data_IF_022049094379
#
_entry.id   IF_022049094379
#
_cell.length_a   1.000
_cell.length_b   1.000
_cell.length_c   1.000
_cell.angle_alpha   90.00
_cell.angle_beta   90.00
_cell.angle_gamma   90.00
#
_symmetry.space_group_name_H-M   'P 1'
#
loop_
_entity.id
_entity.type
_entity.pdbx_description
1 polymer ?
#
# COMPACT_ATOMS: atom_id res chain seq x y z
N UNK A 1 20.38 -13.00 -1.37
CA UNK A 1 20.75 -11.97 0.14
C UNK A 1 21.26 -10.69 -0.60
N UNK A 2 20.41 -9.74 -0.09
CA UNK A 2 21.07 -8.30 -0.23
C UNK A 2 20.90 -7.33 0.98
N UNK A 3 21.45 -6.65 1.10
CA UNK A 3 21.91 -5.80 2.64
C UNK A 3 20.90 -4.73 2.67
N UNK A 4 20.44 -4.19 3.50
CA UNK A 4 19.56 -2.87 4.33
C UNK A 4 19.72 -2.17 3.17
N UNK A 5 21.31 -1.34 3.69
CA UNK A 5 21.78 -0.41 3.08
C UNK A 5 21.71 -0.13 1.11
N UNK A 6 22.01 -1.60 0.72
CA UNK A 6 21.82 -1.85 -0.78
C UNK A 6 20.43 -1.55 -1.02
N UNK A 7 19.25 -1.87 -0.27
CA UNK A 7 17.99 -2.02 -0.54
C UNK A 7 17.41 -0.28 -0.13
N UNK A 8 17.54 0.87 0.84
CA UNK A 8 17.41 1.63 0.44
C UNK A 8 18.16 2.17 -1.07
N UNK A 9 19.19 2.20 -1.23
CA UNK A 9 19.68 3.19 -2.61
C UNK A 9 18.85 2.02 -3.80
N UNK A 10 18.96 1.58 -4.11
CA UNK A 10 17.98 0.54 -4.91
C UNK A 10 16.92 1.43 -5.70
N UNK A 11 17.42 1.31 -6.67
CA UNK A 11 16.56 1.61 -8.22
C UNK A 11 16.37 0.77 -9.29
N UNK A 12 15.09 0.58 -10.26
CA UNK A 12 14.56 -0.53 -11.09
C UNK A 12 14.18 -1.75 -10.37
N UNK A 13 14.11 -1.85 -8.96
CA UNK A 13 13.77 -2.96 -8.70
C UNK A 13 11.82 -2.94 -7.73
N UNK A 14 11.68 -4.07 -7.70
CA UNK A 14 10.54 -4.41 -6.55
C UNK A 14 11.12 -4.49 -5.80
N UNK A 15 10.66 -3.63 -4.51
CA UNK A 15 10.50 -3.89 -2.82
C UNK A 15 9.27 -4.44 -2.37
N UNK A 16 9.21 -5.88 -2.05
CA UNK A 16 8.55 -6.30 -2.24
C UNK A 16 8.12 -6.94 -0.13
N UNK A 17 6.81 -5.87 0.38
CA UNK A 17 7.00 -6.06 1.63
C UNK A 17 5.63 -7.66 2.18
N UNK A 18 6.12 -8.06 3.45
CA UNK A 18 5.92 -9.17 3.66
C UNK A 18 5.29 -9.73 4.80
N UNK A 19 5.54 -8.23 5.22
CA UNK A 19 4.97 -8.63 6.48
C UNK A 19 3.70 -8.05 6.84
N UNK A 20 2.83 -8.58 8.41
CA UNK A 20 1.67 -8.22 8.34
C UNK A 20 1.50 -6.69 8.41
N UNK A 21 0.08 -6.08 8.53
CA UNK A 21 -0.47 -4.58 8.60
C UNK A 21 0.67 -3.86 9.50
N UNK A 22 -0.18 -4.73 10.85
CA UNK A 22 0.54 -3.94 12.12
C UNK A 22 1.94 -3.69 12.08
N UNK A 23 3.06 -4.65 11.50
CA UNK A 23 4.04 -3.95 11.43
C UNK A 23 4.92 -2.98 10.40
N UNK A 24 3.96 -3.20 9.31
CA UNK A 24 4.12 -2.54 7.89
C UNK A 24 3.64 -1.30 8.10
N UNK A 25 3.07 -1.03 8.82
CA UNK A 25 2.00 0.25 9.07
C UNK A 25 3.03 1.25 9.71
N UNK A 26 3.82 0.40 10.36
CA UNK A 26 4.64 1.43 12.07
C UNK A 26 5.87 2.23 11.09
N UNK A 27 6.04 1.41 9.72
CA UNK A 27 7.08 1.82 9.10
C UNK A 27 7.51 0.93 8.03
N UNK A 28 7.64 1.53 6.71
CA UNK A 28 7.77 0.80 5.61
C UNK A 28 8.56 1.62 4.65
N UNK A 29 9.58 0.66 3.73
CA UNK A 29 10.65 1.37 2.63
C UNK A 29 9.20 2.35 1.90
N UNK A 30 10.24 3.08 1.50
CA UNK A 30 9.00 4.47 0.43
C UNK A 30 9.11 3.51 -0.73
N UNK A 31 7.93 3.44 -1.41
CA UNK A 31 7.68 2.60 -2.84
C UNK A 31 7.53 1.10 -2.49
N UNK A 32 7.58 0.84 -1.76
CA UNK A 32 7.48 -0.99 -1.50
C UNK A 32 6.21 -1.08 -1.39
N UNK A 33 5.97 -2.23 -2.41
CA UNK A 33 4.76 -3.01 -2.49
C UNK A 33 4.33 -3.57 -1.23
N UNK A 34 3.55 -4.06 -1.25
CA UNK A 34 2.96 -4.89 -0.06
C UNK A 34 2.17 -6.10 -0.41
N UNK A 35 2.19 -7.09 -0.06
CA UNK A 35 1.77 -8.61 0.32
C UNK A 35 1.81 -9.37 0.91
N UNK A 36 1.03 -9.04 2.31
CA UNK A 36 1.12 -9.75 3.40
C UNK A 36 1.49 -11.60 3.12
N UNK A 37 2.07 -12.57 3.73
CA UNK A 37 2.37 -13.84 4.12
C UNK A 37 1.86 -14.28 5.35
N UNK A 38 2.14 -13.17 6.21
CA UNK A 38 1.64 -13.49 8.16
C UNK A 38 0.10 -13.86 7.82
N UNK A 39 -0.73 -14.84 8.73
CA UNK A 39 0.23 -15.95 9.41
C UNK A 39 0.57 -17.32 7.85
N UNK A 40 1.77 -17.85 8.00
CA UNK A 40 2.49 -18.77 7.00
C UNK A 40 1.28 -19.80 6.65
N UNK A 41 1.04 -19.84 7.52
CA UNK A 41 -0.20 -21.12 7.09
C UNK A 41 -1.66 -21.01 6.65
N UNK A 42 -1.43 -19.98 6.18
CA UNK A 42 -2.71 -19.25 5.56
C UNK A 42 -2.53 -19.27 4.08
N UNK A 43 -3.19 -20.37 3.56
CA UNK A 43 -3.23 -20.48 1.97
C UNK A 43 -3.52 -19.56 1.12
N UNK A 44 -4.88 -18.65 1.51
CA UNK A 44 -5.63 -17.45 1.05
C UNK A 44 -4.33 -16.37 0.72
N UNK A 45 -3.48 -16.56 1.51
CA UNK A 45 -2.18 -15.34 1.68
C UNK A 45 -1.51 -15.75 0.28
N UNK A 46 -1.15 -17.20 0.44
CA UNK A 46 -0.31 -17.61 -0.87
C UNK A 46 -0.82 -17.44 -2.09
N UNK A 47 -1.73 -17.40 -2.03
CA UNK A 47 -2.72 -17.60 -3.33
C UNK A 47 -2.61 -16.32 -3.57
N UNK A 48 -3.12 -15.21 -3.32
CA UNK A 48 -3.38 -13.77 -3.39
C UNK A 48 -1.94 -13.32 -3.94
N UNK A 49 -0.55 -13.59 -2.65
CA UNK A 49 0.93 -13.45 -3.69
C UNK A 49 1.21 -13.63 -5.21
N UNK A 50 0.10 -14.90 -5.19
CA UNK A 50 0.52 -15.94 -6.80
C UNK A 50 -0.12 -15.00 -7.22
N UNK A 51 -1.57 -14.34 -7.43
CA UNK A 51 -1.77 -13.68 -8.26
C UNK A 51 -1.13 -12.26 -8.80
N UNK A 52 -0.95 -11.67 -7.37
CA UNK A 52 -0.09 -10.10 -7.31
C UNK A 52 1.17 -10.50 -8.37
N UNK A 53 1.92 -11.55 -7.93
CA UNK A 53 3.11 -11.91 -8.50
C UNK A 53 3.04 -12.05 -10.23
N UNK A 54 2.06 -12.75 -10.73
CA UNK A 54 2.02 -13.05 -12.14
C UNK A 54 1.36 -11.55 -12.73
N UNK A 55 0.73 -10.36 -11.96
CA UNK A 55 0.03 -9.26 -12.41
C UNK A 55 1.14 -8.26 -12.10
N UNK A 56 2.14 -8.46 -11.65
CA UNK A 56 2.42 -6.99 -11.23
C UNK A 56 4.16 -7.46 -11.32
N UNK A 57 4.42 -8.40 -10.75
CA UNK A 57 6.30 -8.70 -10.25
C UNK A 57 7.01 -9.70 -11.56
N UNK A 58 5.82 -10.10 -12.66
CA UNK A 58 7.12 -10.76 -14.01
C UNK A 58 6.82 -10.12 -14.77
N UNK A 59 8.04 -8.93 -14.96
CA UNK A 59 8.56 -7.94 -15.51
C UNK A 59 9.86 -8.04 -15.95
N UNK A 60 10.57 -9.05 -15.29
CA UNK A 60 12.32 -9.15 -15.45
C UNK A 60 12.65 -8.24 -14.82
N UNK A 61 11.95 -7.73 -13.81
CA UNK A 61 13.09 -6.91 -12.75
C UNK A 61 13.41 -7.65 -11.32
N UNK A 62 14.10 -7.69 -10.40
CA UNK A 62 14.54 -8.06 -9.33
C UNK A 62 13.82 -7.28 -8.11
N UNK A 63 13.39 -9.08 -7.37
CA UNK A 63 12.60 -8.75 -6.43
C UNK A 63 13.10 -8.44 -4.57
N UNK A 64 12.97 -7.66 -4.24
CA UNK A 64 13.49 -7.95 -2.90
C UNK A 64 12.86 -8.02 -1.89
N UNK A 65 12.63 -8.78 -1.14
CA UNK A 65 11.79 -9.53 -0.22
C UNK A 65 12.13 -8.69 1.30
N UNK A 66 11.16 -7.96 2.13
CA UNK A 66 11.40 -7.79 3.36
C UNK A 66 10.10 -8.32 4.18
N UNK A 67 11.03 -9.11 5.17
CA UNK A 67 10.20 -9.69 6.29
C UNK A 67 10.72 -8.88 7.56
N UNK A 68 10.08 -9.77 8.73
CA UNK A 68 10.31 -9.23 9.77
C UNK A 68 12.17 -8.67 10.22
N UNK A 69 12.43 -10.24 9.96
CA UNK A 69 13.75 -10.84 10.28
C UNK A 69 14.81 -11.23 9.22
N UNK A 70 14.07 -11.04 7.55
CA UNK A 70 14.80 -11.83 6.54
C UNK A 70 14.61 -13.70 7.32
N UNK A 71 14.30 -14.07 7.70
CA UNK A 71 13.87 -15.63 7.70
C UNK A 71 12.39 -16.20 7.25
N UNK A 72 11.72 -16.62 7.70
CA UNK A 72 10.76 -17.84 7.59
C UNK A 72 10.01 -16.99 6.56
N UNK A 73 9.46 -15.11 6.57
CA UNK A 73 8.71 -14.73 6.10
C UNK A 73 8.75 -14.63 4.56
N UNK A 74 10.08 -14.50 4.50
CA UNK A 74 11.04 -14.04 3.07
C UNK A 74 11.27 -15.36 2.81
N UNK A 75 11.65 -16.83 3.29
CA UNK A 75 11.50 -18.02 2.42
C UNK A 75 9.92 -18.35 2.55
N UNK A 76 9.45 -18.39 3.13
CA UNK A 76 7.73 -19.05 2.36
C UNK A 76 7.72 -17.70 1.13
N UNK A 77 7.48 -16.13 0.86
CA UNK A 77 7.32 -15.56 0.00
C UNK A 77 7.96 -16.03 -1.00
N UNK A 78 9.53 -16.36 -1.06
CA UNK A 78 10.23 -16.37 -2.10
C UNK A 78 9.65 -18.31 -2.48
N UNK A 79 9.31 -18.95 -2.41
CA UNK A 79 8.86 -20.10 -2.37
C UNK A 79 7.22 -20.04 -3.27
N UNK A 80 7.03 -18.88 -2.52
CA UNK A 80 5.37 -18.21 -3.17
C UNK A 80 5.85 -17.72 -4.93
N UNK A 81 6.56 -16.85 -4.76
CA UNK A 81 7.23 -16.36 -5.80
C UNK A 81 7.55 -16.96 -7.25
N UNK A 82 8.29 -18.00 -6.63
CA UNK A 82 9.21 -19.19 -7.57
C UNK A 82 7.80 -19.70 -8.42
N UNK A 83 6.86 -21.27 -7.51
CA UNK A 83 5.92 -21.20 -7.81
C UNK A 83 4.56 -20.48 -8.97
N UNK A 84 4.80 -19.42 -8.45
CA UNK A 84 3.82 -18.25 -9.26
C UNK A 84 4.59 -17.74 -10.72
N UNK A 85 6.21 -18.42 -11.11
CA UNK A 85 7.03 -18.47 -12.14
C UNK A 85 7.71 -17.63 -12.01
N UNK A 86 8.40 -17.04 -11.13
CA UNK A 86 9.27 -15.87 -11.49
C UNK A 86 11.07 -16.64 -11.31
N UNK A 87 11.52 -15.99 -11.73
CA UNK A 87 12.95 -16.52 -12.01
C UNK A 87 13.59 -16.33 -10.95
N UNK A 88 14.28 -17.89 -10.53
CA UNK A 88 15.14 -17.63 -8.99
C UNK A 88 15.85 -17.25 -8.64
N UNK A 89 16.64 -16.50 -9.67
CA UNK A 89 18.00 -15.90 -9.96
C UNK A 89 17.60 -14.06 -9.36
N UNK A 90 15.90 -13.80 -9.84
CA UNK A 90 15.80 -12.63 -9.38
C UNK A 90 15.08 -12.37 -7.86
N UNK A 91 15.10 -13.09 -7.25
CA UNK A 91 14.37 -13.12 -6.04
C UNK A 91 15.61 -12.95 -5.12
N UNK A 92 15.43 -11.74 -4.37
CA UNK A 92 16.83 -11.31 -3.03
C UNK A 92 16.02 -11.17 -1.71
N UNK A 93 16.37 -12.06 -0.74
CA UNK A 93 15.58 -11.74 0.70
C UNK A 93 16.69 -10.28 1.13
N UNK A 94 16.09 -9.46 1.79
CA UNK A 94 16.97 -8.44 2.79
C UNK A 94 17.39 -9.23 4.21
N UNK A 95 18.58 -8.94 3.86
CA UNK A 95 19.21 -9.56 5.00
C UNK A 95 18.77 -8.64 6.16
N UNK A 96 18.44 -9.76 7.48
CA UNK A 96 17.87 -9.28 8.90
C UNK A 96 16.74 -8.45 8.64
N UNK A 97 16.29 -8.33 8.03
CA UNK A 97 14.45 -8.19 7.06
C UNK A 97 13.84 -6.38 7.40
N UNK A 98 13.01 -6.19 8.24
CA UNK A 98 12.49 -4.63 8.42
C UNK A 98 13.39 -4.29 9.65
N UNK A 99 13.80 -5.29 10.86
CA UNK A 99 15.05 -4.99 11.50
C UNK A 99 15.99 -4.30 11.58
N UNK A 100 16.96 -4.92 10.30
CA UNK A 100 18.33 -4.66 9.74
C UNK A 100 18.08 -3.02 9.24
N UNK A 101 16.74 -3.07 8.62
CA UNK A 101 16.05 -1.56 7.82
C UNK A 101 16.23 -0.13 8.82
N UNK A 102 15.39 -0.62 9.92
CA UNK A 102 15.16 0.12 10.72
C UNK A 102 16.41 0.37 11.78
N UNK A 103 17.34 -0.13 11.28
CA UNK A 103 18.77 0.29 11.82
C UNK A 103 19.72 1.61 10.51
N UNK A 104 18.78 1.58 9.80
CA UNK A 104 19.42 2.53 8.63
C UNK A 104 19.30 3.55 8.43
N UNK A 105 19.18 4.97 8.71
CA UNK A 105 18.55 6.06 8.93
C UNK A 105 17.66 6.81 7.74
N UNK A 106 16.49 7.17 7.88
CA UNK A 106 15.37 7.38 7.34
C UNK A 106 14.99 6.24 6.08
N UNK A 107 15.34 4.82 6.40
CA UNK A 107 14.68 3.64 5.51
C UNK A 107 13.64 3.33 5.66
N UNK A 108 12.79 3.49 6.65
CA UNK A 108 11.38 3.63 6.80
C UNK A 108 10.57 4.36 7.36
N UNK A 109 9.46 4.79 6.97
CA UNK A 109 9.08 5.86 6.86
C UNK A 109 7.47 5.54 6.82
N UNK A 110 6.44 6.61 7.58
CA UNK A 110 5.20 6.32 7.45
C UNK A 110 4.43 7.57 6.00
N UNK A 111 5.59 8.27 5.96
CA UNK A 111 5.20 9.11 5.05
C UNK A 111 4.86 8.77 3.57
N UNK A 112 3.64 8.89 2.98
CA UNK A 112 3.27 8.21 1.36
C UNK A 112 3.54 9.00 0.24
N UNK A 113 3.16 10.73 0.71
CA UNK A 113 3.36 11.87 -0.09
C UNK A 113 4.15 11.88 -0.89
N UNK A 114 5.46 11.66 -1.09
CA UNK A 114 5.87 11.75 -2.39
C UNK A 114 6.38 9.80 -3.00
N UNK A 115 5.48 9.14 -2.73
CA UNK A 115 5.49 8.04 -3.67
C UNK A 115 4.80 7.77 -5.10
N UNK A 116 6.10 7.07 -5.80
CA UNK A 116 5.60 7.02 -7.49
C UNK A 116 4.53 6.77 -7.70
N UNK A 117 3.31 6.92 -7.66
CA UNK A 117 2.35 6.76 -7.73
C UNK A 117 1.81 7.28 -8.75
N UNK A 118 0.69 6.91 -10.01
CA UNK A 118 -0.19 7.47 -11.18
C UNK A 118 -0.44 8.32 -10.56
N UNK A 119 -1.02 9.46 -10.77
CA UNK A 119 -2.35 10.02 -10.00
C UNK A 119 -2.89 10.51 -11.01
N UNK A 120 -4.40 10.19 -10.70
CA UNK A 120 -5.17 10.81 -11.69
C UNK A 120 -6.21 12.15 -10.57
N UNK A 121 -6.41 13.34 -11.81
CA UNK A 121 -7.20 14.61 -10.87
C UNK A 121 -8.56 14.05 -11.91
N UNK A 122 -9.39 14.38 -10.67
CA UNK A 122 -10.76 14.62 -11.71
C UNK A 122 -11.12 15.75 -11.14
N UNK A 123 -11.78 16.88 -12.39
CA UNK A 123 -12.13 18.50 -12.03
C UNK A 123 -13.23 18.21 -10.69
N UNK A 124 -13.87 19.45 -9.73
CA UNK A 124 -14.75 19.51 -8.77
C UNK A 124 -16.13 19.24 -9.35
N UNK A 125 -16.31 20.21 -10.69
CA UNK A 125 -17.55 20.02 -11.89
C UNK A 125 -17.64 18.63 -12.27
N UNK A 126 -16.74 17.57 -12.27
CA UNK A 126 -16.49 16.25 -13.02
C UNK A 126 -17.14 15.44 -12.05
N UNK A 127 -16.81 15.87 -10.79
CA UNK A 127 -16.61 14.98 -9.66
C UNK A 127 -18.40 15.40 -9.12
N UNK A 128 -18.65 16.25 -9.15
CA UNK A 128 -20.30 16.25 -8.75
C UNK A 128 -21.40 15.85 -10.13
N UNK A 129 -21.03 15.95 -11.19
CA UNK A 129 -21.64 15.23 -11.90
C UNK A 129 -22.00 13.79 -12.21
N UNK A 130 -20.99 13.08 -11.06
CA UNK A 130 -20.60 11.76 -10.58
C UNK A 130 -21.28 11.49 -8.93
N UNK A 131 -21.99 12.43 -8.30
CA UNK A 131 -22.75 12.84 -7.14
C UNK A 131 -23.85 11.30 -7.28
N UNK A 132 -24.44 10.42 -6.83
CA UNK A 132 -25.23 9.31 -7.06
C UNK A 132 -25.31 8.61 -8.21
N UNK A 133 -24.19 8.29 -8.89
CA UNK A 133 -23.72 7.30 -9.38
C UNK A 133 -23.42 6.18 -8.83
N UNK A 134 -24.37 4.88 -9.16
CA UNK A 134 -23.55 3.99 -8.53
C UNK A 134 -22.76 2.92 -8.54
N UNK A 135 -21.58 3.38 -9.95
CA UNK A 135 -20.54 3.08 -10.40
C UNK A 135 -19.72 3.82 -10.17
N UNK A 136 -19.32 4.83 -8.99
CA UNK A 136 -18.51 5.76 -8.64
C UNK A 136 -18.56 5.91 -7.19
N UNK A 137 -17.73 5.39 -6.01
CA UNK A 137 -17.46 5.54 -4.27
C UNK A 137 -16.95 6.97 -4.30
N UNK A 138 -17.35 7.77 -3.09
CA UNK A 138 -16.28 9.06 -2.79
C UNK A 138 -16.26 8.68 -1.36
N UNK A 139 -15.05 9.04 -0.94
CA UNK A 139 -14.31 9.28 -0.09
C UNK A 139 -13.68 10.41 0.49
N UNK A 140 -14.27 11.14 1.62
CA UNK A 140 -13.64 12.23 1.96
C UNK A 140 -12.65 11.96 3.36
N UNK A 141 -11.69 12.49 3.04
CA UNK A 141 -10.22 12.64 4.16
C UNK A 141 -10.32 13.62 4.97
N UNK A 142 -11.27 14.74 4.79
CA UNK A 142 -11.12 15.97 5.77
C UNK A 142 -11.19 15.53 7.38
N UNK A 143 -11.06 16.52 8.03
CA UNK A 143 -11.33 16.47 9.25
C UNK A 143 -13.03 16.90 9.29
N UNK A 144 -14.09 16.36 11.00
CA UNK A 144 -14.73 16.41 11.16
C UNK A 144 -15.46 18.01 10.81
N UNK A 145 -14.95 19.22 11.43
CA UNK A 145 -15.43 20.36 11.18
C UNK A 145 -15.58 20.70 9.86
N UNK A 146 -14.37 20.28 8.91
CA UNK A 146 -14.56 20.83 7.61
C UNK A 146 -15.65 20.27 6.53
N UNK A 147 -15.51 18.88 7.34
CA UNK A 147 -16.58 17.70 6.54
C UNK A 147 -18.02 18.22 6.85
N UNK A 148 -18.55 18.44 8.49
CA UNK A 148 -19.60 19.18 8.53
C UNK A 148 -20.36 20.42 8.17
N UNK A 149 -19.10 21.30 7.81
CA UNK A 149 -19.53 22.52 7.09
C UNK A 149 -19.97 22.48 5.47
N UNK A 150 -19.69 21.40 4.99
CA UNK A 150 -20.13 21.10 3.70
C UNK A 150 -19.60 19.65 3.05
N UNK A 151 -20.02 18.58 2.47
CA UNK A 151 -19.55 17.50 1.89
C UNK A 151 -20.63 17.18 1.03
N UNK A 152 -20.32 16.57 0.03
CA UNK A 152 -20.65 15.90 -1.15
C UNK A 152 -21.57 14.62 -0.53
N UNK A 153 -22.98 14.71 -0.95
CA UNK A 153 -23.69 13.61 -0.66
C UNK A 153 -23.14 12.03 -1.13
N UNK A 154 -23.77 10.99 -0.04
CA UNK A 154 -23.41 10.06 -0.13
C UNK A 154 -22.19 9.14 -0.49
N UNK A 155 -21.13 10.48 0.13
CA UNK A 155 -19.45 10.21 0.21
C UNK A 155 -19.80 9.52 2.08
N UNK A 156 -18.21 8.58 1.57
CA UNK A 156 -17.72 8.13 2.88
C UNK A 156 -16.80 9.17 3.79
N UNK A 157 -16.79 8.87 4.74
CA UNK A 157 -15.88 10.07 6.01
C UNK A 157 -14.47 9.19 6.45
N UNK A 158 -13.32 9.07 5.81
CA UNK A 158 -12.34 9.10 6.98
C UNK A 158 -11.56 10.40 7.61
N UNK A 159 -12.47 10.52 8.44
CA UNK A 159 -11.81 11.98 9.33
C UNK A 159 -10.44 12.20 9.75
N UNK A 160 -9.75 12.82 9.29
CA UNK A 160 -8.68 13.10 9.68
C UNK A 160 -7.66 14.40 9.28
N UNK A 161 -7.18 14.62 10.49
CA UNK A 161 -6.12 15.97 10.39
C UNK A 161 -4.53 15.52 10.56
N UNK A 162 -4.06 14.80 11.00
CA UNK A 162 -3.42 14.14 10.89
C UNK A 162 -3.08 12.44 10.03
N UNK A 163 -2.28 12.26 8.93
CA UNK A 163 -2.64 11.23 7.76
C UNK A 163 -1.23 10.63 7.61
N UNK A 164 -0.34 11.02 8.65
CA UNK A 164 0.70 10.22 8.49
C UNK A 164 0.97 9.05 9.72
N UNK A 165 0.33 9.17 10.79
CA UNK A 165 0.04 7.90 11.45
C UNK A 165 -0.31 6.84 11.60
N UNK A 166 0.74 5.59 11.97
CA UNK A 166 -0.03 4.40 11.79
C UNK A 166 -1.11 3.83 11.93
N UNK A 167 -2.00 5.25 12.69
CA UNK A 167 -3.65 4.88 13.27
C UNK A 167 -3.92 5.44 12.20
N UNK A 168 -4.24 6.55 11.76
CA UNK A 168 -5.02 7.31 10.87
C UNK A 168 -4.96 6.55 9.18
N UNK A 169 -3.99 6.02 9.11
CA UNK A 169 -3.74 5.22 7.55
C UNK A 169 -4.42 3.54 8.36
N UNK A 170 -3.96 3.00 9.26
CA UNK A 170 -5.50 1.75 9.76
C UNK A 170 -6.49 1.76 9.58
N UNK A 171 -6.80 3.18 9.77
CA UNK A 171 -8.30 3.38 9.81
C UNK A 171 -8.75 3.66 8.19
N UNK A 172 -7.89 3.94 7.43
CA UNK A 172 -8.54 4.22 6.04
C UNK A 172 -8.43 2.51 5.40
N UNK A 173 -7.13 2.14 6.01
CA UNK A 173 -6.82 0.46 5.31
C UNK A 173 -8.64 0.12 5.45
N UNK A 174 -8.68 -0.18 6.87
CA UNK A 174 -10.01 -0.79 6.99
C UNK A 174 -11.10 -0.57 6.90
N UNK A 175 -11.46 1.34 6.07
CA UNK A 175 -12.66 1.63 5.66
C UNK A 175 -12.67 0.99 4.39
N UNK A 176 -11.49 1.27 3.74
CA UNK A 176 -11.67 0.72 2.48
C UNK A 176 -11.68 -0.78 2.65
N UNK A 177 -11.27 -1.65 3.04
CA UNK A 177 -11.53 -3.17 3.00
C UNK A 177 -12.82 -3.29 3.55
N UNK A 178 -13.66 -2.61 4.70
CA UNK A 178 -14.84 -3.00 4.92
C UNK A 178 -16.06 -2.38 4.22
N UNK A 179 -15.73 -1.00 4.03
CA UNK A 179 -16.77 -0.18 3.22
C UNK A 179 -16.84 0.13 1.55
N UNK A 180 -16.12 0.15 0.86
CA UNK A 180 -15.88 -0.08 0.27
C UNK A 180 -15.24 -0.84 -1.54
N UNK A 181 -15.90 -1.01 -2.81
CA UNK A 181 -16.06 -2.01 -3.76
C UNK A 181 -13.75 -1.68 -3.92
N UNK A 182 -13.24 -2.56 -4.33
CA UNK A 182 -11.89 -2.29 -4.71
C UNK A 182 -12.39 -2.38 -6.21
N UNK A 183 -13.44 -2.70 -6.99
CA UNK A 183 -13.62 -2.96 -8.12
C UNK A 183 -14.30 -1.58 -9.27
N UNK A 184 -14.88 -0.78 -8.22
CA UNK A 184 -15.40 0.34 -8.38
C UNK A 184 -14.39 1.50 -8.31
N UNK A 185 -14.07 3.14 -8.96
CA UNK A 185 -13.51 4.00 -9.05
C UNK A 185 -14.12 4.36 -7.80
N UNK A 186 -12.76 5.32 -7.05
CA UNK A 186 -13.07 6.31 -5.84
C UNK A 186 -12.49 7.41 -6.29
N UNK A 187 -13.49 8.15 -5.66
CA UNK A 187 -12.85 9.62 -5.92
C UNK A 187 -12.43 10.32 -4.37
N UNK A 188 -11.12 10.65 -4.05
CA UNK A 188 -11.02 11.06 -2.59
C UNK A 188 -10.96 12.61 -2.54
N UNK A 189 -11.52 12.94 -2.00
CA UNK A 189 -11.63 14.35 -1.63
C UNK A 189 -10.56 14.69 -0.33
N UNK A 190 -9.83 15.53 -0.53
CA UNK A 190 -9.22 16.32 0.23
C UNK A 190 -9.39 18.06 0.61
N UNK A 191 -8.41 18.92 1.49
CA UNK A 191 -8.71 20.10 1.10
C UNK A 191 -8.24 20.58 -0.06
N UNK A 192 -7.24 20.18 -0.66
CA UNK A 192 -6.67 20.55 -1.73
C UNK A 192 -6.37 19.49 -2.84
N UNK A 193 -6.74 18.51 -2.82
CA UNK A 193 -6.11 16.99 -3.79
C UNK A 193 -4.77 17.34 -3.69
N UNK A 194 -4.18 16.96 -3.10
CA UNK A 194 -2.79 17.40 -2.67
C UNK A 194 -2.53 15.69 -1.22
N UNK A 195 -1.38 16.34 -0.38
CA UNK A 195 -1.32 15.39 0.96
C UNK A 195 -2.21 14.10 1.44
N UNK A 196 -2.95 14.72 1.58
CA UNK A 196 -3.86 13.92 2.37
C UNK A 196 -4.66 13.04 1.00
N UNK A 197 -5.15 13.24 0.37
CA UNK A 197 -5.12 12.28 -0.90
C UNK A 197 -4.46 11.47 -1.42
N UNK A 198 -3.43 12.01 -1.43
CA UNK A 198 -2.48 10.82 -2.31
C UNK A 198 -2.00 9.71 -0.99
N UNK A 199 -1.90 10.10 0.15
CA UNK A 199 -1.63 9.49 1.38
C UNK A 199 -2.60 8.62 1.21
N UNK A 200 -4.01 8.42 1.17
CA UNK A 200 -6.20 7.98 1.10
C UNK A 200 -5.29 6.62 -0.12
N UNK A 201 -5.02 7.29 -1.47
CA UNK A 201 -4.50 6.39 -2.16
C UNK A 201 -3.62 5.47 -2.22
N UNK A 202 -2.43 6.31 -2.18
CA UNK A 202 -1.61 4.97 -1.20
C UNK A 202 -1.82 3.84 -0.48
N UNK A 203 -2.27 4.06 0.56
CA UNK A 203 -3.18 2.98 1.20
C UNK A 203 -4.58 2.30 0.83
N UNK A 204 -4.93 2.65 0.27
CA UNK A 204 -5.90 2.12 -0.73
C UNK A 204 -5.40 0.94 -1.73
N UNK A 205 -4.18 1.71 -2.14
CA UNK A 205 -3.21 0.06 -3.45
C UNK A 205 -3.29 -0.89 -1.81
N UNK A 206 -2.74 -0.22 -1.24
CA UNK A 206 -2.12 -1.95 -0.10
C UNK A 206 -3.76 -2.46 0.60
N UNK A 207 -5.07 -1.92 0.06
CA UNK A 207 -6.25 -2.81 0.38
C UNK A 207 -6.50 -3.24 -0.90
N UNK A 208 -5.68 -3.37 -1.76
CA UNK A 208 -5.92 -4.40 -3.32
C UNK A 208 -7.24 -3.25 -4.39
N UNK A 209 -6.82 -1.54 -4.26
CA UNK A 209 -7.45 -1.01 -5.19
C UNK A 209 -6.20 -0.65 -6.24
N UNK A 210 -6.70 -0.41 -7.31
CA UNK A 210 -6.05 0.07 -8.88
C UNK A 210 -5.60 1.28 -9.10
#
# INVERSE_FOLDING_TARGET
YVSAADTVSADGVHVLDVREWENYSKGRVANSEWCPIFPLEDDSLADEMTTYAKDHLNDGKDIYVICNSGKRGAEKATGVLRDAGIEPTSIYTVEGGAEALGKENGALTTDRTEENIDWKYVSGKDAVDKVGDKDVQFLDVRDDDTYKAGHLKGTLQCSRKEFDTPEAQTEMYNLAKDKMDKDEPVYILCYSGNKCAKTAISVMKDAGFD
#
